data_IF_648726826607
#
_entry.id   IF_648726826607
#
_cell.length_a   1.000
_cell.length_b   1.000
_cell.length_c   1.000
_cell.angle_alpha   90.00
_cell.angle_beta   90.00
_cell.angle_gamma   90.00
#
_symmetry.space_group_name_H-M   'P 1'
#
loop_
_entity.id
_entity.type
_entity.pdbx_description
1 polymer ?
#
# COMPACT_ATOMS: atom_id res chain seq x y z
N UNK A 1 -40.76 -38.86 -24.89
CA UNK A 1 -39.87 -37.78 -25.07
C UNK A 1 -39.26 -36.71 -23.56
N UNK A 2 -38.93 -36.82 -22.97
CA UNK A 2 -38.18 -35.82 -21.72
C UNK A 2 -37.19 -34.61 -22.42
N UNK A 3 -37.63 -33.44 -21.99
CA UNK A 3 -36.38 -32.20 -22.23
C UNK A 3 -35.41 -32.95 -21.68
N UNK A 4 -34.20 -32.26 -22.62
CA UNK A 4 -32.51 -32.25 -21.58
C UNK A 4 -32.36 -31.81 -20.55
N UNK A 5 -31.54 -32.13 -19.56
CA UNK A 5 -31.45 -30.89 -18.68
C UNK A 5 -30.67 -30.06 -18.69
N UNK A 6 -31.15 -29.00 -18.02
CA UNK A 6 -30.15 -27.77 -17.95
C UNK A 6 -28.91 -27.38 -17.27
N UNK A 7 -27.94 -27.52 -18.04
CA UNK A 7 -26.40 -27.66 -17.53
C UNK A 7 -26.00 -26.26 -16.88
N UNK A 8 -25.47 -26.02 -15.79
CA UNK A 8 -25.43 -24.42 -15.38
C UNK A 8 -24.39 -23.78 -16.04
N UNK A 9 -25.20 -22.64 -15.77
CA UNK A 9 -24.09 -21.23 -16.25
C UNK A 9 -22.71 -21.36 -15.96
N UNK A 10 -21.80 -21.63 -17.01
CA UNK A 10 -20.23 -21.40 -16.31
C UNK A 10 -19.94 -20.37 -16.13
N UNK A 11 -19.68 -19.62 -14.66
CA UNK A 11 -19.11 -18.82 -13.99
C UNK A 11 -17.63 -18.57 -14.99
N UNK A 12 -17.92 -17.39 -15.77
CA UNK A 12 -16.64 -16.76 -16.59
C UNK A 12 -15.67 -16.37 -15.62
N UNK A 13 -14.19 -17.21 -16.03
CA UNK A 13 -13.07 -16.27 -14.80
C UNK A 13 -13.23 -14.60 -15.41
N UNK A 14 -12.96 -14.00 -14.41
CA UNK A 14 -12.69 -12.17 -13.84
C UNK A 14 -12.21 -11.99 -15.30
N UNK A 15 -12.38 -10.96 -16.07
CA UNK A 15 -11.80 -10.19 -16.95
C UNK A 15 -10.29 -9.53 -16.57
N UNK A 16 -9.95 -9.35 -17.82
CA UNK A 16 -8.30 -8.56 -17.44
C UNK A 16 -8.70 -7.60 -16.96
N UNK A 17 -9.76 -6.99 -17.32
CA UNK A 17 -9.99 -5.04 -17.15
C UNK A 17 -10.40 -5.69 -15.22
N UNK A 18 -10.85 -6.17 -14.59
CA UNK A 18 -11.37 -6.62 -13.12
C UNK A 18 -10.02 -6.96 -12.67
N UNK A 19 -9.10 -7.63 -12.85
CA UNK A 19 -7.40 -8.24 -12.49
C UNK A 19 -7.02 -6.71 -12.28
N UNK A 20 -6.84 -5.67 -12.88
CA UNK A 20 -6.31 -4.32 -13.30
C UNK A 20 -6.70 -3.85 -12.02
N UNK A 21 -8.08 -3.41 -12.30
CA UNK A 21 -8.79 -2.44 -11.42
C UNK A 21 -8.98 -3.14 -9.60
N UNK A 22 -8.77 -4.65 -9.36
CA UNK A 22 -7.94 -4.96 -8.02
C UNK A 22 -6.52 -4.08 -7.62
N UNK A 23 -6.07 -4.79 -8.91
CA UNK A 23 -4.44 -4.52 -8.53
C UNK A 23 -3.96 -2.99 -8.49
N UNK A 24 -4.66 -1.58 -8.98
CA UNK A 24 -4.45 -0.71 -8.65
C UNK A 24 -4.94 0.27 -7.56
N UNK A 25 -6.37 -1.33 -7.00
CA UNK A 25 -6.90 -0.68 -5.29
C UNK A 25 -5.93 -1.21 -4.48
N UNK A 26 -5.29 -2.53 -4.69
CA UNK A 26 -3.94 -2.71 -3.40
C UNK A 26 -2.72 -1.60 -3.31
N UNK A 27 -2.53 -1.36 -4.98
CA UNK A 27 -1.45 0.27 -5.09
C UNK A 27 -1.80 1.08 -4.15
N UNK A 28 -3.67 1.40 -4.47
CA UNK A 28 -3.29 2.55 -3.86
C UNK A 28 -3.80 2.81 -1.98
N UNK A 29 -4.39 1.51 -1.69
CA UNK A 29 -4.46 0.99 -0.13
C UNK A 29 -2.69 0.92 0.27
N UNK A 30 -1.90 0.40 -0.20
CA UNK A 30 -0.60 0.40 0.17
C UNK A 30 0.18 2.13 0.26
N UNK A 31 -0.05 2.57 -0.82
CA UNK A 31 0.71 3.94 -0.55
C UNK A 31 -0.04 4.58 0.03
N UNK A 32 -1.41 4.82 0.19
CA UNK A 32 -2.16 5.53 1.98
C UNK A 32 -1.54 4.82 3.12
N UNK A 33 -1.60 3.64 3.23
CA UNK A 33 -1.19 2.91 4.25
C UNK A 33 0.26 3.48 4.64
N UNK A 34 1.33 3.43 3.76
CA UNK A 34 2.66 3.99 3.72
C UNK A 34 2.86 5.29 3.85
N UNK A 35 2.23 6.47 3.94
CA UNK A 35 1.73 7.79 4.20
C UNK A 35 1.45 8.01 5.58
N UNK A 36 0.18 7.26 5.88
CA UNK A 36 0.19 7.22 7.60
C UNK A 36 0.95 6.75 8.49
N UNK A 37 1.94 5.60 7.87
CA UNK A 37 3.47 5.39 8.30
C UNK A 37 3.99 6.38 8.78
N UNK A 38 4.69 7.04 7.85
CA UNK A 38 5.05 8.51 7.76
C UNK A 38 4.75 9.45 8.70
N UNK A 39 3.67 9.90 8.85
CA UNK A 39 2.78 10.82 9.26
C UNK A 39 2.91 10.36 10.90
N UNK A 40 2.90 9.08 11.06
CA UNK A 40 2.59 8.17 12.47
C UNK A 40 4.53 8.76 13.09
N UNK A 41 5.05 7.72 12.31
CA UNK A 41 6.53 8.02 12.46
C UNK A 41 7.06 9.80 12.63
N UNK A 42 6.37 10.35 11.94
CA UNK A 42 6.78 11.95 12.44
C UNK A 42 5.95 12.47 13.23
N UNK A 43 4.80 12.03 13.91
CA UNK A 43 4.11 12.52 15.24
C UNK A 43 4.55 11.77 16.83
N UNK A 44 5.06 10.29 16.40
CA UNK A 44 4.67 9.73 17.50
C UNK A 44 6.55 8.42 17.58
N UNK A 45 7.04 9.22 16.49
CA UNK A 45 8.65 8.49 16.31
C UNK A 45 8.30 7.58 15.98
N UNK A 46 9.92 7.17 14.91
CA UNK A 46 10.30 5.70 13.90
C UNK A 46 9.92 5.01 14.63
N UNK A 47 10.31 4.54 15.77
CA UNK A 47 9.91 3.24 16.28
C UNK A 47 8.29 2.48 16.53
N UNK A 48 7.60 3.53 16.64
CA UNK A 48 6.34 3.20 16.69
C UNK A 48 5.78 2.71 15.23
N UNK A 49 5.68 3.64 14.11
CA UNK A 49 5.62 3.58 12.95
C UNK A 49 6.20 2.07 12.43
N UNK A 50 7.19 1.76 12.46
CA UNK A 50 8.35 0.46 12.35
C UNK A 50 7.53 -0.57 13.31
N UNK A 51 7.14 -0.62 13.93
CA UNK A 51 6.24 -1.75 14.55
C UNK A 51 4.94 -1.68 13.88
N UNK A 52 4.52 -0.77 13.80
CA UNK A 52 3.05 -1.18 12.87
C UNK A 52 3.50 -1.58 11.82
N UNK A 53 4.51 -1.38 10.71
CA UNK A 53 5.14 -1.57 9.14
C UNK A 53 5.18 -3.50 9.85
N UNK A 54 6.19 -3.86 10.51
CA UNK A 54 6.69 -5.16 10.75
C UNK A 54 5.09 -5.98 11.15
N UNK A 55 4.13 -5.61 11.73
CA UNK A 55 3.07 -6.24 11.89
C UNK A 55 2.11 -7.01 10.81
N UNK A 56 2.41 -5.70 9.36
CA UNK A 56 1.75 -6.50 8.27
C UNK A 56 2.43 -7.38 7.25
N UNK A 57 3.94 -7.42 8.12
CA UNK A 57 4.61 -8.87 7.48
C UNK A 57 4.68 -8.47 5.97
N UNK A 58 4.41 -7.70 5.25
CA UNK A 58 4.93 -7.53 3.80
C UNK A 58 5.93 -6.64 3.65
N UNK A 59 7.37 -6.81 2.98
CA UNK A 59 8.58 -6.68 2.85
C UNK A 59 8.36 -5.35 2.21
N UNK A 60 7.95 -5.63 1.04
CA UNK A 60 7.32 -4.27 0.08
C UNK A 60 7.16 -2.69 1.03
N UNK A 61 6.05 -3.07 1.69
CA UNK A 61 5.44 -1.85 2.90
C UNK A 61 6.62 -1.20 3.64
N UNK A 62 7.39 -2.12 3.80
CA UNK A 62 8.67 -1.65 4.88
C UNK A 62 9.03 -0.88 3.80
N UNK A 63 9.98 -1.28 2.94
CA UNK A 63 11.00 -1.11 2.01
C UNK A 63 10.39 0.91 1.63
N UNK A 64 9.08 0.74 0.80
CA UNK A 64 8.41 1.70 0.63
C UNK A 64 8.40 3.21 1.88
N UNK A 65 7.76 2.37 2.89
CA UNK A 65 8.26 3.36 3.96
C UNK A 65 9.37 3.82 4.43
N UNK A 66 10.38 2.87 4.57
CA UNK A 66 11.90 3.54 4.27
C UNK A 66 12.07 4.73 3.64
N UNK A 67 12.17 4.33 2.60
CA UNK A 67 11.98 5.71 1.49
C UNK A 67 11.26 6.58 1.10
N UNK A 68 9.93 7.06 1.52
CA UNK A 68 8.70 7.76 1.72
C UNK A 68 9.33 8.67 3.19
N UNK A 69 9.93 7.72 4.25
CA UNK A 69 10.34 8.47 5.58
C UNK A 69 11.30 9.50 5.26
N UNK A 70 12.42 8.58 4.68
CA UNK A 70 13.48 9.35 4.25
C UNK A 70 13.85 10.65 3.67
N UNK A 71 12.83 10.51 2.28
CA UNK A 71 12.26 11.77 1.83
C UNK A 71 11.52 13.16 2.79
N UNK A 72 10.72 12.38 3.06
CA UNK A 72 10.09 13.44 4.26
C UNK A 72 11.04 14.17 5.54
N UNK A 73 11.85 13.31 5.84
CA UNK A 73 12.55 13.71 6.71
C UNK A 73 13.25 14.66 6.01
N UNK A 74 14.19 14.45 5.14
CA UNK A 74 15.24 15.45 4.12
C UNK A 74 14.69 16.75 3.52
N UNK A 75 13.52 16.60 3.35
CA UNK A 75 12.26 18.18 3.27
C UNK A 75 11.67 18.85 4.22
N UNK A 76 11.95 18.50 5.29
CA UNK A 76 11.58 18.87 7.15
C UNK A 76 12.92 19.52 7.61
N UNK A 77 13.76 18.52 7.34
CA UNK A 77 15.35 19.34 7.68
C UNK A 77 15.58 20.49 6.79
N UNK A 78 15.29 20.20 5.45
CA UNK A 78 15.52 21.63 4.37
C UNK A 78 14.61 22.64 5.25
N UNK A 79 13.38 22.40 5.28
CA UNK A 79 12.25 23.46 5.84
C UNK A 79 12.51 24.42 7.04
N UNK A 80 13.21 23.17 8.24
CA UNK A 80 13.92 23.83 9.44
C UNK A 80 15.58 24.76 9.10
N UNK A 81 15.56 24.63 7.66
CA UNK A 81 17.18 25.01 7.71
C UNK A 81 18.24 24.54 8.18
N UNK A 82 18.12 23.01 8.39
CA UNK A 82 19.05 22.52 9.14
C UNK A 82 20.17 22.02 8.14
N UNK A 83 19.67 21.76 7.24
CA UNK A 83 20.72 21.59 5.82
C UNK A 83 20.58 22.58 4.84
N UNK A 84 21.79 22.97 4.23
CA UNK A 84 21.92 23.49 2.90
C UNK A 84 22.45 22.96 2.00
N UNK A 85 21.74 23.34 0.59
CA UNK A 85 21.51 22.82 -0.33
C UNK A 85 23.21 23.02 -1.05
#
# INVERSE_FOLDING_TARGET
MLPPPAVPAVNTPATDADMNEMYLKEEKEHSEFVEDLVRDALTHGIAHAVKMAGALKNPHILDDFHDALADKYYEKLLEARKLKQ
#
